data_IF_227263134555
#
_entry.id   IF_227263134555
#
_cell.length_a   1.000
_cell.length_b   1.000
_cell.length_c   1.000
_cell.angle_alpha   90.00
_cell.angle_beta   90.00
_cell.angle_gamma   90.00
#
_symmetry.space_group_name_H-M   'P 1'
#
loop_
_entity.id
_entity.type
_entity.pdbx_description
1 polymer ?
#
# COMPACT_ATOMS: atom_id res chain seq x y z
N UNK A 1 10.20 -11.50 0.46
CA UNK A 1 9.53 -10.76 -0.57
C UNK A 1 8.92 -11.12 -1.31
N UNK A 2 7.53 -10.53 -0.77
CA UNK A 2 6.14 -10.83 -1.97
C UNK A 2 6.08 -10.24 -2.87
N UNK A 3 6.32 -9.96 -4.02
CA UNK A 3 6.41 -9.08 -4.81
C UNK A 3 4.84 -9.35 -5.03
N UNK A 4 4.03 -7.85 -5.12
CA UNK A 4 2.47 -8.39 -5.40
C UNK A 4 2.76 -7.37 -6.88
N UNK A 5 1.67 -7.59 -7.64
CA UNK A 5 1.51 -7.24 -8.98
C UNK A 5 1.18 -5.93 -9.14
N UNK A 6 1.82 -4.60 -8.36
CA UNK A 6 1.94 -3.46 -9.27
C UNK A 6 3.05 -2.79 -7.85
N UNK A 7 4.35 -3.52 -8.30
CA UNK A 7 5.70 -3.39 -7.86
C UNK A 7 5.84 -2.83 -6.54
N UNK A 8 5.18 -3.26 -5.78
CA UNK A 8 5.94 -2.51 -4.25
C UNK A 8 6.20 -3.81 -3.70
N UNK A 9 7.19 -3.59 -2.47
CA UNK A 9 7.85 -4.99 -1.59
C UNK A 9 7.19 -4.19 -0.29
N UNK A 10 6.60 -5.58 0.35
CA UNK A 10 6.91 -4.97 1.79
C UNK A 10 7.30 -5.80 2.32
N UNK A 11 8.40 -5.40 3.42
CA UNK A 11 9.45 -6.13 3.92
C UNK A 11 8.92 -6.99 5.14
N UNK A 12 7.94 -6.44 5.67
CA UNK A 12 7.35 -7.22 6.24
C UNK A 12 6.07 -7.19 6.62
N UNK A 13 5.03 -8.12 6.53
CA UNK A 13 3.60 -7.96 6.40
C UNK A 13 2.49 -7.57 7.55
N UNK A 14 3.69 -7.74 8.59
CA UNK A 14 3.18 -7.60 10.31
C UNK A 14 2.91 -6.38 10.49
N UNK A 15 3.54 -5.49 9.95
CA UNK A 15 3.99 -4.09 10.41
C UNK A 15 2.63 -3.45 10.64
N UNK A 16 2.03 -3.18 9.44
CA UNK A 16 0.57 -2.53 9.30
C UNK A 16 -0.03 -2.49 9.70
N UNK A 17 -0.76 -4.21 10.46
CA UNK A 17 -1.43 -4.27 11.56
C UNK A 17 -1.08 -4.16 12.81
N UNK A 18 0.15 -4.37 13.53
CA UNK A 18 0.78 -4.87 14.62
C UNK A 18 1.52 -3.38 14.75
N UNK A 19 1.81 -2.41 14.15
CA UNK A 19 3.01 -1.25 14.37
C UNK A 19 1.80 -0.12 14.14
N UNK A 20 2.08 0.25 12.89
CA UNK A 20 1.37 1.34 12.15
C UNK A 20 -0.35 1.24 12.52
N UNK A 21 -1.16 0.29 12.38
CA UNK A 21 -2.55 0.95 12.87
C UNK A 21 -2.48 1.25 14.47
N UNK A 22 -2.15 0.84 15.36
CA UNK A 22 -2.15 1.12 16.96
C UNK A 22 -1.67 2.12 16.65
N UNK A 23 -0.23 2.33 16.26
CA UNK A 23 0.27 3.72 16.81
C UNK A 23 -0.19 5.20 15.88
N UNK A 24 -0.37 4.72 14.82
CA UNK A 24 -0.84 5.56 13.87
C UNK A 24 -2.33 5.54 12.84
N UNK A 25 -3.41 4.90 13.02
CA UNK A 25 -4.36 4.60 13.02
C UNK A 25 -4.19 3.86 10.91
N UNK A 26 -3.13 3.23 10.86
CA UNK A 26 -2.69 3.00 9.69
C UNK A 26 -2.74 3.94 8.40
N UNK A 27 -1.69 4.90 8.10
CA UNK A 27 -1.92 6.40 7.69
C UNK A 27 -1.61 6.30 6.17
N UNK A 28 -1.27 4.86 5.74
CA UNK A 28 -0.93 4.55 4.34
C UNK A 28 -2.34 4.63 3.76
N UNK A 29 -3.94 4.07 4.44
CA UNK A 29 -5.51 4.52 4.00
C UNK A 29 -5.34 5.71 3.66
N UNK A 30 -4.80 7.25 4.33
CA UNK A 30 -5.14 8.59 4.16
C UNK A 30 -4.28 8.93 3.17
N UNK A 31 -3.23 8.52 3.11
CA UNK A 31 -1.69 9.57 2.52
C UNK A 31 -2.13 8.75 0.75
N UNK A 32 -2.40 7.81 0.73
CA UNK A 32 -2.48 6.88 -0.57
C UNK A 32 -3.99 7.55 -1.42
N UNK A 33 -3.42 8.33 -2.58
CA UNK A 33 -4.74 9.02 -3.36
C UNK A 33 -5.78 8.48 -4.31
N UNK A 34 -5.23 6.92 -4.31
CA UNK A 34 -6.09 5.91 -4.86
C UNK A 34 -6.54 4.62 -4.64
N UNK A 35 -6.68 4.74 -3.26
CA UNK A 35 -6.73 3.56 -1.92
C UNK A 35 -6.22 2.31 -2.91
N UNK A 36 -4.98 2.27 -2.38
CA UNK A 36 -4.51 0.79 -2.24
C UNK A 36 -3.79 0.29 -1.34
N UNK A 37 -4.38 0.94 0.20
CA UNK A 37 -4.26 -0.07 1.06
C UNK A 37 -5.06 0.61 1.69
N UNK A 38 -5.86 -0.81 2.06
CA UNK A 38 -7.12 -0.88 2.98
C UNK A 38 -6.92 -2.03 4.62
N UNK A 39 -7.67 -1.10 5.66
CA UNK A 39 -7.43 -2.52 6.52
C UNK A 39 -8.95 -3.06 6.67
N UNK A 40 -9.06 -4.40 6.29
CA UNK A 40 -10.33 -4.95 6.39
C UNK A 40 -10.02 -6.09 7.68
N UNK A 41 -11.71 -5.84 8.06
CA UNK A 41 -12.04 -6.52 9.16
C UNK A 41 -12.23 -8.33 8.62
N UNK A 42 -12.03 -8.87 9.22
CA UNK A 42 -12.00 -10.78 8.93
C UNK A 42 -13.14 -11.01 10.02
N UNK A 43 -13.96 -12.25 9.53
CA UNK A 43 -15.29 -12.49 10.11
C UNK A 43 -15.37 -12.97 11.71
N UNK A 44 -13.47 -13.31 12.15
CA UNK A 44 -12.68 -13.27 13.26
C UNK A 44 -12.89 -12.56 13.89
N UNK A 45 -13.10 -11.49 13.36
CA UNK A 45 -12.96 -9.67 14.04
C UNK A 45 -11.63 -9.38 14.07
N UNK A 46 -10.69 -10.23 13.38
CA UNK A 46 -9.18 -10.35 13.14
C UNK A 46 -9.00 -9.38 12.14
N UNK A 47 -7.74 -8.13 11.70
CA UNK A 47 -7.71 -7.03 11.05
C UNK A 47 -6.54 -7.30 10.15
N UNK A 48 -6.63 -7.47 8.64
CA UNK A 48 -5.78 -7.76 7.62
C UNK A 48 -5.42 -6.31 7.01
N UNK A 49 -4.22 -6.32 6.43
CA UNK A 49 -3.70 -5.45 5.63
C UNK A 49 -4.20 -5.96 4.57
N UNK A 50 -5.11 -5.04 3.16
CA UNK A 50 -5.36 -5.66 2.36
C UNK A 50 -4.99 -4.73 1.17
N UNK A 51 -4.13 -4.75 0.14
CA UNK A 51 -3.32 -3.81 -0.99
C UNK A 51 -3.95 -4.58 -2.53
N UNK A 52 -4.59 -3.18 -2.65
CA UNK A 52 -5.15 -3.39 -4.20
C UNK A 52 -4.24 -2.36 -5.17
N UNK A 53 -3.20 -3.55 -5.91
CA UNK A 53 -2.00 -2.86 -6.55
C UNK A 53 -2.47 -2.49 -7.70
N UNK A 54 -3.39 -2.70 -7.96
CA UNK A 54 -4.08 -2.27 -9.29
C UNK A 54 -5.10 -0.94 -9.45
N UNK A 55 -4.97 -0.51 -8.16
CA UNK A 55 -5.09 0.95 -8.30
C UNK A 55 -4.19 1.95 -8.07
N UNK A 56 -2.87 1.50 -7.98
CA UNK A 56 -1.57 2.43 -7.85
C UNK A 56 -1.25 3.10 -9.17
N UNK A 57 -1.29 4.49 -9.01
CA UNK A 57 -1.39 5.92 -9.97
C UNK A 57 0.25 6.16 -10.04
N UNK A 58 1.21 5.45 -9.12
CA UNK A 58 3.22 5.55 -9.35
C UNK A 58 3.23 6.90 -8.81
N UNK A 59 2.62 7.66 -7.78
CA UNK A 59 3.07 8.38 -7.51
C UNK A 59 3.75 8.50 -6.20
N UNK A 60 4.39 7.75 -5.67
CA UNK A 60 5.75 7.01 -4.59
C UNK A 60 5.30 7.76 -3.09
N UNK A 61 3.98 8.22 -2.80
CA UNK A 61 3.58 8.75 -1.86
C UNK A 61 3.63 7.54 -0.47
N UNK A 62 3.39 6.22 -0.61
CA UNK A 62 3.63 5.27 -0.09
C UNK A 62 4.99 4.94 0.58
N UNK A 63 6.20 5.48 -0.60
CA UNK A 63 7.86 4.97 -0.55
C UNK A 63 7.89 5.95 0.76
N UNK A 64 7.45 7.51 0.55
CA UNK A 64 8.19 8.93 1.15
C UNK A 64 7.51 8.21 2.85
N UNK A 65 5.90 8.35 2.50
CA UNK A 65 5.50 8.70 4.18
C UNK A 65 4.70 7.71 5.11
N UNK A 66 5.73 6.13 4.42
CA UNK A 66 5.77 5.40 5.49
C UNK A 66 6.45 5.61 6.53
N UNK A 67 5.50 5.86 7.72
CA UNK A 67 6.61 6.03 9.07
C UNK A 67 7.52 4.79 9.33
N UNK A 68 7.08 3.75 9.04
CA UNK A 68 8.55 2.46 9.57
C UNK A 68 8.92 2.34 8.30
N UNK A 69 8.98 2.98 7.14
CA UNK A 69 9.77 2.66 6.30
C UNK A 69 9.51 1.43 5.57
N UNK A 70 8.60 0.51 5.39
CA UNK A 70 8.08 -0.99 5.25
C UNK A 70 7.83 -1.12 4.09
N UNK A 71 6.90 -0.11 3.25
CA UNK A 71 6.99 0.03 2.15
C UNK A 71 7.37 0.50 0.77
N UNK A 72 8.43 -0.09 -0.08
CA UNK A 72 9.04 0.22 -1.02
C UNK A 72 8.75 0.41 -1.96
N UNK A 73 8.55 1.09 -2.81
CA UNK A 73 8.10 1.24 -4.59
C UNK A 73 8.74 0.75 -5.17
N UNK A 74 8.99 -0.48 -6.45
CA UNK A 74 9.65 -0.44 -7.59
C UNK A 74 8.77 -0.24 -8.56
N UNK A 75 9.59 -0.47 -9.82
CA UNK A 75 8.93 0.07 -11.36
C UNK A 75 7.98 -1.30 -11.50
N UNK A 76 6.67 -1.26 -12.49
CA UNK A 76 6.12 -2.23 -12.52
C UNK A 76 6.19 -3.04 -13.96
N UNK A 77 5.91 -3.90 -14.38
CA UNK A 77 6.06 -4.61 -15.60
C UNK A 77 5.42 -3.51 -16.66
N UNK A 78 6.04 -3.29 -17.60
CA UNK A 78 5.76 -1.87 -18.84
C UNK A 78 4.58 -2.03 -19.09
N UNK A 79 4.15 -1.17 -19.15
CA UNK A 79 2.34 -0.92 -19.38
C UNK A 79 1.54 -0.67 -18.61
N UNK A 80 1.77 -1.37 -17.10
CA UNK A 80 1.00 -0.85 -16.08
C UNK A 80 0.68 0.43 -15.56
N UNK A 81 0.01 1.06 -15.24
CA UNK A 81 0.02 2.20 -14.51
C UNK A 81 -1.21 3.09 -14.86
N UNK A 82 -1.47 4.64 -14.50
CA UNK A 82 -2.65 5.12 -15.00
C UNK A 82 -2.26 5.85 -16.30
N UNK A 83 -3.34 5.85 -17.41
CA UNK A 83 -3.44 6.38 -18.40
C UNK A 83 -3.81 8.66 -18.26
N UNK A 84 -3.05 8.94 -18.72
CA UNK A 84 -3.33 11.02 -18.31
C UNK A 84 -3.08 11.62 -19.71
N UNK A 85 -4.81 11.37 -20.57
CA UNK A 85 -4.71 11.77 -21.59
C UNK A 85 -4.95 13.35 -22.13
N UNK A 86 -4.82 13.99 -20.52
CA UNK A 86 -5.47 15.50 -20.39
C UNK A 86 -4.94 15.61 -19.01
N UNK A 87 -4.24 15.82 -18.84
CA UNK A 87 -3.19 16.02 -17.17
C UNK A 87 -1.76 15.89 -17.80
#
# INVERSE_FOLDING_TARGET
MTVLNASRSITDPSIPVNVNLPKWDEPAQRYCPAGVYEIMENDDGSKRFQINAANCVHCKTCDIKDPSQNITWVTPEGGGGPNYPNM
#
